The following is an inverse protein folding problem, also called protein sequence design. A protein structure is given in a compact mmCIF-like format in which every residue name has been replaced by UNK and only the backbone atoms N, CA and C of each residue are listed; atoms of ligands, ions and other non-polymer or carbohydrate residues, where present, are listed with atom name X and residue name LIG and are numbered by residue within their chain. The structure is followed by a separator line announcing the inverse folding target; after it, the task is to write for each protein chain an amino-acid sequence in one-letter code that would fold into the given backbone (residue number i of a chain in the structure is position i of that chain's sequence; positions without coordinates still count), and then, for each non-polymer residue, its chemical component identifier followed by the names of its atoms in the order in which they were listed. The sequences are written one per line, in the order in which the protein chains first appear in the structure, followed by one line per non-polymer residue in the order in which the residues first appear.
data_IF_229259350846
#
_entry.id   IF_229259350846
#
_cell.length_a   1.000
_cell.length_b   1.000
_cell.length_c   1.000
_cell.angle_alpha   90.00
_cell.angle_beta   90.00
_cell.angle_gamma   90.00
#
_symmetry.space_group_name_H-M   'P 1'
#
loop_
_entity.id
_entity.type
_entity.pdbx_description
1 polymer ?
#
# COMPACT_ATOMS: atom_id res chain seq x y z
N UNK A 1 2.32 -9.18 9.74
CA UNK A 1 1.61 -7.95 8.92
C UNK A 1 0.23 -8.40 8.55
N UNK A 2 -0.72 -7.72 8.42
CA UNK A 2 -2.05 -7.65 8.58
C UNK A 2 -3.06 -7.62 7.31
N UNK A 3 -3.59 -8.21 6.42
CA UNK A 3 -4.34 -7.70 5.13
C UNK A 3 -5.27 -6.37 5.67
N UNK A 4 -5.41 -5.65 4.83
CA UNK A 4 -6.52 -4.56 5.02
C UNK A 4 -7.03 -4.43 3.84
N UNK A 5 -6.86 -5.08 2.91
CA UNK A 5 -7.98 -5.48 1.74
C UNK A 5 -7.35 -5.78 0.49
N UNK A 6 -8.06 -5.68 -0.81
CA UNK A 6 -8.16 -5.70 -2.08
C UNK A 6 -8.53 -4.88 -2.74
N UNK A 7 -7.61 -3.99 -4.34
CA UNK A 7 -7.94 -3.31 -4.51
C UNK A 7 -7.53 -3.81 -6.26
N UNK A 8 -8.60 -3.07 -7.51
CA UNK A 8 -7.79 -3.35 -8.40
C UNK A 8 -7.32 -2.25 -8.89
N UNK A 9 -5.89 -2.21 -9.57
CA UNK A 9 -5.47 -1.56 -10.21
C UNK A 9 -5.41 -0.72 -11.66
N UNK A 10 -5.98 0.41 -11.58
CA UNK A 10 -6.28 1.20 -12.70
C UNK A 10 -5.21 2.46 -12.86
N UNK A 11 -5.56 2.88 -13.95
CA UNK A 11 -4.64 4.03 -14.65
C UNK A 11 -4.68 5.32 -13.68
N UNK A 12 -5.75 5.38 -13.40
CA UNK A 12 -6.15 6.54 -12.75
C UNK A 12 -4.91 6.60 -10.82
N UNK A 13 -4.91 5.42 -10.70
CA UNK A 13 -4.03 5.20 -9.00
C UNK A 13 -2.67 5.38 -9.35
N UNK A 14 -1.95 5.59 -10.75
CA UNK A 14 -0.50 6.11 -11.06
C UNK A 14 0.05 7.21 -10.49
N UNK A 15 -0.85 8.24 -10.52
CA UNK A 15 -0.64 9.52 -9.87
C UNK A 15 -0.84 9.57 -8.27
N UNK A 16 -1.73 8.80 -8.22
CA UNK A 16 -2.16 9.10 -6.63
C UNK A 16 -3.18 8.38 -6.10
N UNK A 17 -3.18 7.34 -4.92
CA UNK A 17 -3.99 7.09 -4.17
C UNK A 17 -3.89 7.34 -2.74
N UNK A 18 -5.56 7.19 -2.27
CA UNK A 18 -6.07 7.35 -1.16
C UNK A 18 -6.79 6.04 -0.73
N UNK A 19 -6.14 5.69 0.63
CA UNK A 19 -6.86 4.45 0.80
C UNK A 19 -7.48 4.79 2.36
N UNK A 20 -8.76 4.18 2.64
CA UNK A 20 -9.22 4.66 3.87
C UNK A 20 -8.58 3.80 4.72
N UNK A 21 -8.40 3.55 5.95
CA UNK A 21 -7.86 2.53 6.55
C UNK A 21 -8.27 2.70 8.34
N UNK A 22 -9.29 1.66 8.76
CA UNK A 22 -10.12 2.04 9.89
C UNK A 22 -9.74 1.28 10.84
N UNK A 23 -7.85 0.77 10.96
CA UNK A 23 -7.19 0.79 11.91
C UNK A 23 -6.81 1.60 12.49
N UNK A 24 -6.52 1.63 13.92
CA UNK A 24 -5.80 2.59 14.70
C UNK A 24 -4.74 1.89 15.17
N UNK A 25 -3.29 2.11 15.52
CA UNK A 25 -2.59 3.34 14.48
C UNK A 25 -2.43 3.14 12.95
N UNK A 26 -2.66 4.54 12.32
CA UNK A 26 -2.12 3.83 10.50
C UNK A 26 -0.65 3.26 10.58
N UNK A 27 -0.58 2.73 9.86
CA UNK A 27 0.43 1.57 10.15
C UNK A 27 1.77 3.06 8.83
N UNK A 28 2.89 2.79 9.32
CA UNK A 28 3.69 4.09 8.36
C UNK A 28 4.10 3.42 6.87
N UNK A 29 4.02 2.38 7.08
CA UNK A 29 4.78 1.51 5.91
C UNK A 29 3.18 0.53 5.35
N UNK A 30 3.20 0.29 4.13
CA UNK A 30 1.93 -0.62 3.37
C UNK A 30 2.78 -1.85 2.16
N UNK A 31 2.49 -2.55 2.53
CA UNK A 31 3.26 -3.91 1.55
C UNK A 31 1.87 -3.85 0.60
N UNK A 32 1.95 -3.42 -1.15
CA UNK A 32 1.59 -3.85 -2.18
C UNK A 32 1.94 -4.97 -2.82
N UNK A 33 0.94 -6.38 -3.08
CA UNK A 33 1.15 -7.57 -3.19
C UNK A 33 0.69 -7.91 -5.01
N UNK A 34 1.00 -8.35 -5.50
CA UNK A 34 0.28 -8.58 -6.91
C UNK A 34 1.16 -10.25 -7.25
N UNK A 35 0.27 -11.28 -7.09
CA UNK A 35 1.06 -12.65 -7.28
C UNK A 35 2.40 -12.57 -6.53
N UNK A 36 3.19 -12.83 -6.94
CA UNK A 36 4.62 -13.16 -6.62
C UNK A 36 5.43 -11.68 -6.49
N UNK A 37 5.02 -10.54 -6.91
CA UNK A 37 5.39 -9.08 -7.06
C UNK A 37 5.30 -8.90 -5.89
N UNK A 38 5.87 -8.10 -4.71
CA UNK A 38 5.99 -7.11 -3.90
C UNK A 38 6.43 -5.92 -4.03
N UNK A 39 5.66 -5.04 -3.41
CA UNK A 39 6.05 -3.47 -3.37
C UNK A 39 5.51 -2.94 -2.12
N UNK A 40 6.72 -2.55 -0.95
CA UNK A 40 6.42 -1.46 0.02
C UNK A 40 6.70 0.10 -0.18
N UNK A 41 5.48 0.62 0.18
CA UNK A 41 5.47 2.01 0.11
C UNK A 41 5.06 2.62 1.19
N UNK A 42 5.92 3.91 1.20
CA UNK A 42 5.52 4.50 2.28
C UNK A 42 3.99 5.32 2.62
N UNK A 43 3.20 5.08 3.58
CA UNK A 43 2.15 5.86 3.78
C UNK A 43 2.14 7.50 4.41
N UNK A 44 1.96 8.15 3.98
CA UNK A 44 2.01 9.57 4.32
C UNK A 44 0.52 9.91 4.44
N UNK A 45 0.09 10.40 6.41
CA UNK A 45 -1.69 10.52 6.18
C UNK A 45 -1.56 11.08 7.57
N UNK A 46 -3.01 11.57 7.69
CA UNK A 46 -3.68 11.49 9.00
C UNK A 46 -4.23 10.48 9.48
N UNK A 47 -5.17 10.36 10.76
CA UNK A 47 -5.47 8.67 11.80
C UNK A 47 -5.95 7.56 10.96
N UNK A 48 -6.85 7.88 9.78
CA UNK A 48 -7.78 7.22 8.91
C UNK A 48 -7.46 6.89 7.42
N UNK A 49 -6.50 7.47 6.78
CA UNK A 49 -6.29 7.77 5.51
C UNK A 49 -4.97 7.42 5.59
N UNK A 50 -4.93 6.84 4.10
CA UNK A 50 -2.98 6.09 3.80
C UNK A 50 -3.25 6.94 2.71
N UNK A 51 -2.27 7.93 2.40
CA UNK A 51 -1.51 8.34 0.87
C UNK A 51 -0.45 8.09 0.28
N UNK A 52 -0.39 7.01 -0.78
CA UNK A 52 0.47 6.57 -1.80
C UNK A 52 0.68 7.40 -3.02
N UNK A 53 1.66 7.47 -3.42
CA UNK A 53 2.36 8.58 -4.02
C UNK A 53 4.33 8.19 -4.60
N UNK A 54 4.50 8.77 -5.74
CA UNK A 54 5.65 8.60 -6.20
C UNK A 54 6.10 7.26 -7.31
N UNK A 55 7.38 7.73 -7.76
CA UNK A 55 7.72 6.97 -9.32
C UNK A 55 7.50 5.39 -8.77
N UNK A 56 8.22 4.93 -7.86
CA UNK A 56 8.08 3.46 -8.15
C UNK A 56 6.30 2.88 -7.79
N UNK A 57 5.95 3.79 -6.73
CA UNK A 57 4.55 3.37 -7.25
C UNK A 57 3.64 3.37 -8.59
N UNK A 58 3.99 5.23 -8.70
CA UNK A 58 3.91 4.54 -10.64
C UNK A 58 4.05 3.84 -11.42
N UNK A 59 4.88 3.16 -11.44
CA UNK A 59 5.57 2.09 -12.13
C UNK A 59 5.16 0.90 -11.88
N UNK A 60 4.67 0.40 -10.93
CA UNK A 60 4.10 -0.49 -10.42
C UNK A 60 2.70 -0.68 -10.81
N UNK A 61 1.86 0.71 -10.30
CA UNK A 61 0.89 0.39 -11.35
C UNK A 61 0.54 0.69 -12.56
N UNK A 62 1.24 0.91 -13.52
CA UNK A 62 1.35 0.63 -14.73
C UNK A 62 1.71 -0.90 -15.79
N UNK A 63 2.48 -1.14 -14.81
CA UNK A 63 3.34 -2.54 -14.66
C UNK A 63 2.03 -3.58 -14.28
N UNK A 64 1.20 -3.92 -13.25
CA UNK A 64 0.13 -4.42 -13.36
C UNK A 64 -1.21 -3.67 -12.95
N UNK A 65 -1.53 -2.88 -13.99
CA UNK A 65 -2.85 -2.60 -14.62
C UNK A 65 -4.14 -3.54 -14.69
N UNK A 66 -5.17 -3.46 -14.07
CA UNK A 66 -6.27 -3.89 -13.58
C UNK A 66 -5.99 -5.80 -13.06
N UNK A 67 -4.69 -6.07 -12.46
CA UNK A 67 -4.41 -7.21 -11.94
C UNK A 67 -4.91 -6.37 -10.55
N UNK A 68 -5.63 -7.85 -9.44
CA UNK A 68 -5.97 -7.50 -8.09
C UNK A 68 -4.80 -7.24 -7.12
N UNK A 69 -4.35 -6.37 -6.57
CA UNK A 69 -3.25 -6.34 -5.55
C UNK A 69 -4.06 -6.48 -3.96
N UNK A 70 -3.55 -6.58 -3.35
CA UNK A 70 -3.79 -6.80 -1.74
C UNK A 70 -2.49 -6.23 -1.11
N UNK A 71 -3.19 -5.54 -0.58
CA UNK A 71 -2.28 -4.08 0.99
C UNK A 71 -2.69 -4.72 2.17
N UNK A 72 -1.36 -5.20 2.42
CA UNK A 72 -0.84 -5.50 4.11
C UNK A 72 -0.32 -4.63 4.78
N UNK A 73 -0.84 -4.03 5.69
CA UNK A 73 -0.29 -2.93 7.03
C UNK A 73 0.86 -3.62 7.52
N UNK A 74 1.95 -3.09 7.38
CA UNK A 74 3.30 -2.99 8.31
C UNK A 74 3.27 -2.52 9.79
N UNK A 75 3.47 -2.84 10.71
CA UNK A 75 3.10 -2.16 11.77
C UNK A 75 4.62 -1.82 12.16
N UNK A 76 4.88 -0.79 12.47
CA UNK A 76 5.74 0.07 12.74
C UNK A 76 6.29 -0.77 14.17
N UNK A 77 7.01 -1.85 14.20
CA UNK A 77 7.42 -2.82 15.16
C UNK A 77 7.69 -4.20 14.76
N UNK A 78 7.42 -4.44 13.75
CA UNK A 78 8.03 -5.65 12.53
C UNK A 78 9.78 -5.64 12.08
N UNK A 79 10.68 -4.95 13.64
CA UNK A 79 11.85 -4.54 13.42
C UNK A 79 12.45 -4.11 14.93
N UNK A 80 12.14 -4.98 16.06
CA UNK A 80 12.65 -4.91 17.02
C UNK A 80 13.43 -6.67 17.72
N UNK A 81 14.58 -6.90 17.79
CA UNK A 81 15.20 -8.24 18.35
C UNK A 81 15.41 -9.78 16.82
N UNK A 82 17.01 -9.51 16.77
CA UNK A 82 17.86 -10.18 16.80
C UNK A 82 18.88 -9.40 17.40
#
# INVERSE_FOLDING_TARGET
MAEIGSVVLASQHAAKREFSYNGNPLPSELTVTVGSQQLTVRCRGNRDECRIDGEEWCRFVRQNMRAVVTLYAREKGEGFHM
#
